data_IF_298852658624
#
_entry.id   IF_298852658624
#
_cell.length_a   1.000
_cell.length_b   1.000
_cell.length_c   1.000
_cell.angle_alpha   90.00
_cell.angle_beta   90.00
_cell.angle_gamma   90.00
#
_symmetry.space_group_name_H-M   'P 1'
#
loop_
_entity.id
_entity.type
_entity.pdbx_description
1 polymer ?
#
# COMPACT_ATOMS: atom_id res chain seq x y z
N UNK A 1 -17.92 -27.04 -4.88
CA UNK A 1 -17.74 -25.83 -3.93
C UNK A 1 -17.95 -24.78 -4.77
N UNK A 2 -18.90 -23.73 -4.87
CA UNK A 2 -18.55 -22.46 -4.79
C UNK A 2 -17.83 -21.97 -5.17
N UNK A 3 -16.69 -20.88 -5.79
CA UNK A 3 -15.40 -20.28 -5.70
C UNK A 3 -15.60 -19.09 -4.69
N UNK A 4 -14.68 -18.82 -4.01
CA UNK A 4 -14.63 -18.01 -3.10
C UNK A 4 -14.64 -16.43 -4.32
N UNK A 5 -14.68 -16.05 -5.45
CA UNK A 5 -14.91 -15.27 -5.66
C UNK A 5 -16.22 -15.31 -6.73
N UNK A 6 -16.96 -15.98 -6.33
CA UNK A 6 -18.41 -15.92 -7.27
C UNK A 6 -19.17 -15.49 -5.99
N UNK A 7 -19.94 -14.83 -5.66
CA UNK A 7 -20.54 -14.42 -4.75
C UNK A 7 -21.99 -13.76 -4.76
N UNK A 8 -23.04 -14.29 -4.36
CA UNK A 8 -24.89 -13.33 -4.25
C UNK A 8 -23.95 -12.55 -3.18
N UNK A 9 -24.77 -10.91 -3.65
CA UNK A 9 -24.35 -9.80 -2.92
C UNK A 9 -25.90 -9.21 -2.52
N UNK A 10 -26.43 -8.63 -1.76
CA UNK A 10 -27.43 -8.29 -1.26
C UNK A 10 -27.41 -6.34 -0.75
N UNK A 11 -28.13 -5.89 -0.52
CA UNK A 11 -28.49 -4.33 0.42
C UNK A 11 -27.01 -4.32 1.29
N UNK A 12 -27.01 -5.29 1.76
CA UNK A 12 -26.82 -5.74 3.11
C UNK A 12 -25.28 -5.72 3.29
N UNK A 13 -24.64 -6.46 2.26
CA UNK A 13 -23.12 -6.70 2.05
C UNK A 13 -22.28 -5.86 1.02
N UNK A 14 -23.19 -5.34 0.00
CA UNK A 14 -22.66 -4.72 -0.92
C UNK A 14 -21.72 -3.83 -1.13
N UNK A 15 -22.00 -2.98 0.41
CA UNK A 15 -20.64 -1.84 0.42
C UNK A 15 -19.37 -2.68 1.10
N UNK A 16 -19.35 -4.02 1.50
CA UNK A 16 -18.18 -4.58 1.93
C UNK A 16 -17.72 -5.47 1.00
N UNK A 17 -18.33 -6.39 0.19
CA UNK A 17 -18.14 -7.41 -1.02
C UNK A 17 -18.16 -6.68 -1.84
N UNK A 18 -18.39 -5.59 -2.48
CA UNK A 18 -18.28 -4.82 -3.60
C UNK A 18 -17.64 -3.54 -3.71
N UNK A 19 -17.69 -2.91 -3.05
CA UNK A 19 -16.99 -1.51 -2.42
C UNK A 19 -15.67 -1.56 -2.23
N UNK A 20 -15.81 -2.00 -0.86
CA UNK A 20 -14.71 -2.13 0.07
C UNK A 20 -13.43 -3.49 -1.00
N UNK A 21 -13.96 -4.30 -1.44
CA UNK A 21 -13.05 -5.44 -2.00
C UNK A 21 -12.58 -4.84 -2.92
N UNK A 22 -13.54 -3.76 -3.76
CA UNK A 22 -12.85 -3.42 -4.97
C UNK A 22 -11.32 -2.94 -5.20
N UNK A 23 -10.98 -2.44 -3.93
CA UNK A 23 -9.67 -1.37 -3.25
C UNK A 23 -8.37 -2.22 -3.55
N UNK A 24 -9.06 -3.78 -4.08
CA UNK A 24 -7.64 -4.78 -3.75
C UNK A 24 -8.28 -5.73 -5.19
N UNK A 25 -9.11 -6.20 -5.64
CA UNK A 25 -9.40 -6.94 -6.50
C UNK A 25 -11.06 -6.12 -7.32
N UNK A 26 -10.88 -6.27 -8.52
CA UNK A 26 -11.65 -5.88 -9.52
C UNK A 26 -12.83 -6.40 -9.14
N UNK A 27 -14.37 -5.83 -9.15
CA UNK A 27 -15.29 -6.74 -8.84
C UNK A 27 -16.52 -6.45 -9.80
N UNK A 28 -16.91 -7.68 -11.08
CA UNK A 28 -18.02 -7.25 -11.90
C UNK A 28 -19.07 -7.88 -11.23
N UNK A 29 -20.34 -6.28 -10.81
CA UNK A 29 -21.80 -7.35 -10.46
C UNK A 29 -22.22 -7.30 -11.93
N UNK A 30 -22.93 -8.48 -11.77
CA UNK A 30 -24.25 -9.03 -12.66
C UNK A 30 -25.46 -8.56 -11.86
N UNK A 31 -26.49 -7.52 -12.43
CA UNK A 31 -27.39 -7.29 -12.23
C UNK A 31 -28.55 -7.99 -12.88
N UNK A 32 -29.40 -9.06 -12.38
CA UNK A 32 -30.07 -10.01 -12.96
C UNK A 32 -31.51 -10.01 -12.42
N UNK A 33 -32.84 -10.97 -12.88
CA UNK A 33 -33.81 -10.93 -11.97
C UNK A 33 -34.11 -12.47 -12.62
N UNK A 34 -34.67 -13.33 -11.97
CA UNK A 34 -35.72 -14.49 -12.42
C UNK A 34 -36.12 -15.03 -13.91
N UNK A 35 -36.86 -13.73 -14.15
CA UNK A 35 -37.88 -13.19 -14.97
C UNK A 35 -37.18 -12.72 -16.48
N UNK A 36 -35.65 -12.80 -16.08
CA UNK A 36 -34.91 -12.45 -17.53
C UNK A 36 -34.36 -13.56 -17.94
N UNK A 37 -34.73 -13.64 -19.39
CA UNK A 37 -34.61 -14.65 -20.20
C UNK A 37 -33.02 -14.70 -20.68
N UNK A 38 -32.82 -13.50 -21.37
CA UNK A 38 -30.98 -12.92 -21.44
C UNK A 38 -30.08 -13.32 -20.36
N UNK A 39 -30.54 -13.04 -19.07
CA UNK A 39 -29.74 -13.10 -17.89
C UNK A 39 -29.27 -14.75 -17.27
N UNK A 40 -30.16 -15.63 -18.20
CA UNK A 40 -30.06 -17.23 -18.52
C UNK A 40 -28.55 -17.59 -19.13
N UNK A 41 -28.49 -16.92 -20.10
CA UNK A 41 -27.49 -17.00 -20.93
C UNK A 41 -26.07 -16.47 -20.78
N UNK A 42 -26.09 -14.82 -19.84
CA UNK A 42 -25.01 -14.16 -19.78
C UNK A 42 -24.45 -14.43 -18.33
N UNK A 43 -24.84 -15.15 -17.34
CA UNK A 43 -24.92 -15.44 -15.72
C UNK A 43 -23.65 -16.61 -15.84
N UNK A 44 -24.30 -17.99 -16.85
CA UNK A 44 -23.43 -18.84 -16.88
C UNK A 44 -21.92 -18.42 -17.35
N UNK A 45 -21.77 -17.56 -18.37
CA UNK A 45 -20.93 -17.13 -19.31
C UNK A 45 -19.93 -16.26 -17.98
N UNK A 46 -20.16 -15.06 -17.47
CA UNK A 46 -19.65 -14.65 -16.64
C UNK A 46 -18.89 -15.63 -15.38
N UNK A 47 -19.77 -16.85 -15.33
CA UNK A 47 -19.34 -17.40 -13.74
C UNK A 47 -18.17 -18.33 -14.77
N UNK A 48 -18.22 -18.61 -15.70
CA UNK A 48 -17.23 -19.28 -17.12
C UNK A 48 -15.94 -18.58 -16.63
N UNK A 49 -16.20 -16.90 -17.25
CA UNK A 49 -14.53 -16.28 -17.38
C UNK A 49 -14.60 -16.22 -15.72
N UNK A 50 -14.89 -16.13 -14.83
CA UNK A 50 -14.36 -15.83 -13.39
C UNK A 50 -14.03 -17.04 -12.88
N UNK A 51 -13.96 -18.48 -13.00
CA UNK A 51 -13.92 -19.33 -12.88
C UNK A 51 -12.04 -19.52 -13.30
N UNK A 52 -12.10 -19.44 -14.78
CA UNK A 52 -10.83 -18.88 -15.73
C UNK A 52 -9.64 -17.92 -15.44
N UNK A 53 -10.36 -16.92 -14.05
CA UNK A 53 -9.76 -15.92 -14.29
C UNK A 53 -9.35 -16.28 -12.90
N UNK A 54 -9.53 -17.34 -12.09
CA UNK A 54 -9.01 -17.68 -10.35
C UNK A 54 -8.59 -16.25 -9.95
N UNK A 55 -9.54 -15.94 -9.46
CA UNK A 55 -9.86 -14.69 -8.44
C UNK A 55 -8.97 -13.24 -9.31
N UNK A 56 -8.62 -13.05 -10.53
CA UNK A 56 -8.38 -11.94 -11.27
C UNK A 56 -9.68 -10.64 -10.93
N UNK A 57 -10.58 -11.64 -10.68
CA UNK A 57 -12.02 -10.59 -10.63
C UNK A 57 -12.80 -11.42 -9.81
N UNK A 58 -13.85 -10.76 -9.19
CA UNK A 58 -14.66 -11.68 -8.34
C UNK A 58 -16.39 -10.83 -9.45
N UNK A 59 -16.78 -11.97 -9.46
CA UNK A 59 -17.96 -12.27 -10.00
C UNK A 59 -19.17 -11.87 -8.45
N UNK A 60 -20.02 -10.25 -8.55
CA UNK A 60 -20.85 -10.41 -7.51
C UNK A 60 -22.12 -10.26 -7.92
N UNK A 61 -23.23 -11.53 -7.99
CA UNK A 61 -24.59 -11.58 -8.19
C UNK A 61 -25.89 -10.86 -7.88
N UNK A 62 -26.32 -9.91 -8.31
CA UNK A 62 -27.79 -9.21 -7.29
C UNK A 62 -28.71 -9.14 -8.10
N UNK A 63 -29.74 -9.45 -7.52
CA UNK A 63 -31.09 -9.67 -8.04
C UNK A 63 -31.63 -8.67 -7.55
N UNK A 64 -32.17 -7.64 -9.03
CA UNK A 64 -32.81 -6.29 -8.91
C UNK A 64 -33.79 -6.25 -8.22
N UNK A 65 -34.95 -7.57 -8.32
CA UNK A 65 -36.14 -7.31 -7.22
C UNK A 65 -35.91 -7.39 -6.48
N UNK A 66 -34.96 -7.89 -5.35
CA UNK A 66 -34.36 -8.35 -3.99
C UNK A 66 -34.06 -6.59 -3.56
N UNK A 67 -33.28 -6.32 -4.59
CA UNK A 67 -32.14 -5.05 -4.31
C UNK A 67 -32.68 -3.87 -4.97
N UNK A 68 -33.84 -3.06 -4.67
CA UNK A 68 -34.22 -2.34 -5.30
C UNK A 68 -34.00 -0.61 -4.99
N UNK A 69 -33.37 -0.95 -3.90
CA UNK A 69 -32.29 0.81 -4.13
C UNK A 69 -30.99 0.59 -4.71
N UNK A 70 -30.65 -0.63 -4.29
CA UNK A 70 -29.01 -0.16 -5.61
C UNK A 70 -29.79 -0.21 -6.66
N UNK A 71 -30.42 -1.07 -7.19
CA UNK A 71 -31.11 -1.27 -9.00
C UNK A 71 -31.40 0.46 -9.00
N UNK A 72 -31.43 1.49 -8.35
CA UNK A 72 -32.08 2.70 -8.65
C UNK A 72 -30.77 3.27 -8.20
N UNK A 73 -29.50 3.18 -7.45
CA UNK A 73 -28.45 3.81 -6.72
C UNK A 73 -27.65 4.11 -8.14
N UNK A 74 -27.31 2.60 -9.31
CA UNK A 74 -26.55 2.44 -9.99
C UNK A 74 -27.17 2.43 -11.21
N UNK A 75 -28.52 3.01 -11.13
CA UNK A 75 -29.41 3.93 -12.27
C UNK A 75 -29.83 2.16 -13.16
N UNK A 76 -30.45 1.02 -12.20
CA UNK A 76 -30.15 -0.30 -13.86
C UNK A 76 -31.79 -0.26 -14.80
N UNK A 77 -31.69 0.35 -15.41
CA UNK A 77 -32.82 0.59 -16.21
C UNK A 77 -33.31 -0.93 -17.52
N UNK A 78 -32.59 -1.69 -18.09
CA UNK A 78 -32.28 -2.70 -18.54
C UNK A 78 -31.51 -3.77 -17.88
N UNK A 79 -32.11 -5.21 -18.26
CA UNK A 79 -30.94 -5.96 -17.50
C UNK A 79 -31.43 -7.35 -18.48
N UNK A 80 -30.09 -7.79 -19.26
CA UNK A 80 -28.61 -7.85 -18.35
C UNK A 80 -28.17 -6.54 -17.95
N UNK A 81 -27.70 -6.38 -16.87
CA UNK A 81 -26.72 -4.99 -17.02
C UNK A 81 -25.40 -5.23 -15.76
N UNK A 82 -24.07 -5.24 -16.51
CA UNK A 82 -23.08 -5.65 -15.53
C UNK A 82 -22.15 -4.05 -15.75
N UNK A 83 -21.77 -4.10 -14.38
CA UNK A 83 -20.83 -2.41 -13.71
C UNK A 83 -19.45 -3.37 -13.29
N UNK A 84 -18.42 -2.98 -13.58
CA UNK A 84 -17.22 -3.06 -13.02
C UNK A 84 -16.84 -2.32 -12.01
N UNK A 85 -16.53 -2.30 -11.00
CA UNK A 85 -15.84 -1.49 -9.67
C UNK A 85 -14.41 -2.09 -9.20
N UNK A 86 -13.59 -0.72 -9.48
CA UNK A 86 -12.05 -1.02 -9.05
C UNK A 86 -12.15 0.76 -8.27
N UNK A 87 -11.27 0.08 -7.29
CA UNK A 87 -10.95 1.41 -6.11
C UNK A 87 -12.69 2.10 -5.38
N UNK A 88 -13.89 1.11 -5.43
CA UNK A 88 -14.91 1.55 -5.02
C UNK A 88 -15.82 2.44 -6.15
N UNK A 89 -15.29 2.47 -7.40
CA UNK A 89 -15.66 3.33 -8.20
C UNK A 89 -16.12 2.80 -9.39
N UNK A 90 -17.43 3.21 -10.00
CA UNK A 90 -17.45 2.33 -11.84
C UNK A 90 -16.89 2.55 -12.87
N UNK A 91 -15.95 1.67 -13.19
CA UNK A 91 -14.97 1.87 -14.01
C UNK A 91 -15.39 1.34 -15.69
N UNK A 92 -16.26 0.49 -15.60
CA UNK A 92 -17.03 0.35 -16.81
C UNK A 92 -18.27 -0.53 -16.73
N UNK A 93 -19.17 -0.72 -17.65
CA UNK A 93 -20.22 -1.05 -17.89
C UNK A 93 -20.51 -2.07 -19.28
N UNK A 94 -21.54 -2.72 -19.29
CA UNK A 94 -22.50 -2.84 -20.78
C UNK A 94 -23.92 -3.87 -20.32
N UNK A 95 -24.01 -4.06 -21.02
CA UNK A 95 -25.95 -4.46 -21.30
C UNK A 95 -26.54 -4.79 -22.02
N UNK A 96 -26.91 -6.06 -21.98
CA UNK A 96 -27.22 -7.09 -22.55
C UNK A 96 -26.13 -8.27 -22.92
N UNK A 97 -26.28 -8.82 -23.72
CA UNK A 97 -25.23 -10.12 -23.90
C UNK A 97 -24.68 -9.78 -25.00
N UNK A 98 -22.91 -9.37 -24.76
CA UNK A 98 -22.24 -9.04 -26.00
C UNK A 98 -21.88 -10.48 -26.15
N UNK A 99 -20.57 -10.47 -27.26
CA UNK A 99 -19.75 -11.93 -27.74
C UNK A 99 -18.94 -12.10 -26.60
N UNK A 100 -18.48 -13.52 -26.79
CA UNK A 100 -17.19 -13.96 -25.38
C UNK A 100 -16.11 -13.16 -25.43
N UNK A 101 -15.53 -12.63 -26.86
CA UNK A 101 -14.55 -11.58 -27.15
C UNK A 101 -15.11 -10.13 -26.65
N UNK A 102 -16.40 -9.89 -26.73
CA UNK A 102 -16.43 -8.54 -25.94
C UNK A 102 -16.97 -8.65 -24.64
N UNK A 103 -17.04 -9.65 -23.96
CA UNK A 103 -16.67 -9.86 -22.47
C UNK A 103 -15.27 -9.76 -22.39
N UNK A 104 -14.69 -10.71 -22.76
CA UNK A 104 -12.96 -10.95 -22.34
C UNK A 104 -12.30 -9.59 -23.05
N UNK A 105 -12.35 -9.06 -23.55
CA UNK A 105 -12.07 -7.48 -23.93
C UNK A 105 -12.69 -6.38 -22.99
N UNK A 106 -13.60 -6.36 -22.62
CA UNK A 106 -14.24 -6.11 -21.06
C UNK A 106 -13.26 -6.20 -20.12
N UNK A 107 -13.15 -7.64 -19.49
CA UNK A 107 -12.35 -8.23 -18.86
C UNK A 107 -10.74 -7.88 -18.66
N UNK A 108 -10.72 -7.69 -19.70
CA UNK A 108 -8.94 -7.46 -19.92
C UNK A 108 -8.70 -5.79 -19.63
N UNK A 109 -9.51 -4.86 -19.91
CA UNK A 109 -9.42 -3.44 -19.41
C UNK A 109 -9.29 -3.22 -18.32
N UNK A 110 -9.78 -4.31 -17.28
CA UNK A 110 -9.82 -4.36 -15.38
C UNK A 110 -8.92 -4.83 -14.75
N UNK A 111 -7.89 -5.65 -15.88
CA UNK A 111 -6.55 -6.47 -15.70
C UNK A 111 -5.54 -5.20 -15.00
N UNK A 112 -5.22 -5.74 -13.87
CA UNK A 112 -4.07 -4.87 -13.43
C UNK A 112 -2.95 -4.46 -14.39
N UNK A 113 -2.45 -3.28 -15.14
CA UNK A 113 -1.37 -3.32 -16.07
C UNK A 113 -0.14 -3.78 -15.36
N UNK A 114 0.87 -4.09 -16.21
CA UNK A 114 2.48 -4.54 -16.56
C UNK A 114 2.89 -3.43 -14.80
N UNK A 115 2.78 -2.34 -15.00
CA UNK A 115 3.02 -1.29 -14.04
C UNK A 115 2.61 -1.37 -12.60
N UNK A 116 1.38 -1.57 -12.76
CA UNK A 116 0.08 -1.71 -11.56
C UNK A 116 0.92 -3.28 -10.96
N UNK A 117 1.53 -4.02 -11.00
CA UNK A 117 1.85 -5.30 -10.86
C UNK A 117 3.26 -5.31 -10.50
N UNK A 118 4.37 -4.05 -11.10
CA UNK A 118 5.79 -3.27 -10.17
C UNK A 118 5.47 -2.89 -9.23
N UNK A 119 4.67 -2.36 -8.83
CA UNK A 119 4.15 -1.29 -7.65
C UNK A 119 3.36 -2.37 -6.60
N UNK A 120 3.04 -3.11 -6.52
CA UNK A 120 2.58 -4.13 -5.77
C UNK A 120 3.72 -5.03 -5.44
N UNK A 121 4.45 -5.47 -6.51
CA UNK A 121 5.61 -6.36 -6.11
C UNK A 121 6.47 -5.44 -5.28
N UNK A 122 6.48 -4.46 -5.28
CA UNK A 122 7.66 -3.33 -4.27
C UNK A 122 7.31 -3.80 -3.23
N UNK A 123 5.77 -3.35 -3.26
CA UNK A 123 5.00 -3.26 -1.47
C UNK A 123 5.55 -4.32 -1.25
N UNK A 124 4.96 -5.48 -1.72
CA UNK A 124 5.23 -6.92 -1.08
C UNK A 124 6.48 -7.39 -0.49
N UNK A 125 7.48 -6.88 -1.35
CA UNK A 125 8.67 -7.27 -0.74
C UNK A 125 9.19 -6.13 -0.02
N UNK A 126 8.99 -4.90 0.43
CA UNK A 126 8.97 -4.39 1.45
C UNK A 126 8.76 -5.06 2.79
N UNK A 127 7.42 -5.69 2.56
CA UNK A 127 6.65 -6.58 3.37
C UNK A 127 7.54 -7.74 4.31
N UNK A 128 8.65 -8.15 3.05
CA UNK A 128 9.25 -9.54 3.46
C UNK A 128 10.27 -9.14 3.51
N UNK A 129 10.79 -7.96 3.78
CA UNK A 129 11.95 -7.42 3.97
C UNK A 129 12.94 -7.55 3.14
N UNK A 130 12.53 -7.69 1.64
CA UNK A 130 13.28 -8.16 0.61
C UNK A 130 13.83 -6.95 -0.13
N UNK A 131 14.53 -5.83 0.37
CA UNK A 131 14.64 -4.32 0.16
C UNK A 131 15.02 -4.45 -1.02
N UNK A 132 16.30 -5.11 -1.46
CA UNK A 132 17.30 -4.57 -2.81
C UNK A 132 16.09 -5.14 -3.95
N UNK A 133 15.06 -6.12 -3.55
CA UNK A 133 14.00 -6.64 -4.92
C UNK A 133 13.21 -5.47 -5.08
N UNK A 134 12.81 -5.11 -3.90
CA UNK A 134 11.79 -4.07 -3.73
C UNK A 134 12.17 -2.98 -4.78
N UNK A 135 13.51 -2.67 -4.47
CA UNK A 135 14.40 -1.10 -4.53
C UNK A 135 13.92 -1.24 -6.15
N UNK A 136 14.40 -2.60 -6.90
CA UNK A 136 14.14 -3.08 -8.16
C UNK A 136 12.65 -2.53 -9.10
N UNK A 137 11.94 -3.34 -8.27
CA UNK A 137 10.75 -2.77 -8.54
C UNK A 137 9.96 -1.67 -8.38
N UNK A 138 10.01 -0.89 -7.34
CA UNK A 138 10.24 0.43 -7.64
C UNK A 138 11.04 1.25 -8.33
N UNK A 139 12.37 0.81 -9.10
CA UNK A 139 12.73 1.77 -9.87
C UNK A 139 12.06 1.69 -11.78
N UNK A 140 11.82 0.13 -11.69
CA UNK A 140 11.10 -0.06 -13.22
C UNK A 140 9.77 0.74 -12.74
N UNK A 141 8.75 0.54 -12.01
CA UNK A 141 7.65 1.41 -11.85
C UNK A 141 7.88 2.82 -12.17
N UNK A 142 8.90 3.26 -11.40
CA UNK A 142 9.36 4.76 -11.23
C UNK A 142 9.76 5.23 -13.34
N UNK A 143 10.43 4.54 -13.46
CA UNK A 143 10.67 4.01 -15.43
C UNK A 143 9.69 4.67 -16.01
N UNK A 144 8.54 4.24 -15.75
CA UNK A 144 7.44 4.96 -16.33
C UNK A 144 6.14 5.88 -15.71
N UNK A 145 6.35 5.76 -14.51
CA UNK A 145 5.37 6.81 -13.66
C UNK A 145 6.24 7.76 -12.67
N UNK A 146 7.32 8.44 -13.04
CA UNK A 146 8.49 8.87 -12.17
C UNK A 146 8.24 9.78 -11.12
N UNK A 147 6.87 10.19 -10.81
CA UNK A 147 6.60 10.85 -10.35
C UNK A 147 5.48 10.54 -9.48
N UNK A 148 5.15 9.55 -8.89
CA UNK A 148 4.30 8.62 -7.79
C UNK A 148 4.74 8.58 -6.98
N UNK A 149 3.65 9.64 -5.83
CA UNK A 149 4.80 9.65 -4.75
C UNK A 149 4.60 8.17 -3.52
N UNK A 150 3.64 7.16 -3.84
CA UNK A 150 3.52 5.99 -3.02
C UNK A 150 4.93 4.95 -3.68
N UNK A 151 5.69 5.51 -5.03
CA UNK A 151 6.59 4.44 -5.40
C UNK A 151 7.41 4.92 -4.78
N UNK A 152 8.15 6.75 -4.72
CA UNK A 152 8.93 7.34 -4.54
C UNK A 152 9.07 7.08 -2.98
N UNK A 153 8.32 6.84 -1.97
CA UNK A 153 8.31 7.04 -1.12
C UNK A 153 8.81 5.79 -0.46
N UNK A 154 8.25 4.07 -1.17
CA UNK A 154 8.51 3.03 -1.20
C UNK A 154 10.16 2.64 -1.51
N UNK A 155 10.70 3.58 -2.41
CA UNK A 155 11.61 3.49 -3.03
C UNK A 155 12.66 4.16 -1.50
N UNK A 156 12.54 5.07 -1.63
CA UNK A 156 12.94 5.83 0.05
C UNK A 156 13.06 5.00 1.23
N UNK A 157 12.06 4.38 1.44
CA UNK A 157 12.28 3.58 2.61
C UNK A 157 13.21 2.14 2.19
N UNK A 158 12.94 1.71 0.95
CA UNK A 158 13.89 0.71 0.55
C UNK A 158 15.38 1.10 0.88
N UNK A 159 15.65 1.96 0.46
CA UNK A 159 17.40 2.50 0.13
C UNK A 159 17.75 2.47 1.59
N UNK A 160 16.66 3.43 2.53
CA UNK A 160 17.04 3.45 3.90
C UNK A 160 17.64 2.49 4.83
N UNK A 161 16.59 1.20 4.96
CA UNK A 161 16.76 -0.05 5.40
C UNK A 161 18.19 -0.51 4.65
N UNK A 162 18.46 -0.41 3.76
CA UNK A 162 19.86 -0.60 3.14
C UNK A 162 21.38 -0.23 3.12
N UNK A 163 20.40 1.01 4.08
CA UNK A 163 21.68 2.04 4.73
C UNK A 163 22.36 3.24 3.51
N UNK A 164 21.28 2.88 2.16
CA UNK A 164 21.47 4.08 1.47
C UNK A 164 20.91 5.80 1.40
N UNK A 165 22.07 6.63 2.07
CA UNK A 165 21.11 7.50 2.67
C UNK A 165 21.52 8.94 1.59
N UNK A 166 22.47 9.06 0.37
CA UNK A 166 23.33 9.90 -0.19
C UNK A 166 21.33 10.02 -1.62
N UNK A 167 21.35 8.86 -1.86
CA UNK A 167 20.52 9.13 -2.75
C UNK A 167 18.73 9.28 -2.31
N UNK A 168 18.78 8.51 -1.31
CA UNK A 168 17.52 9.01 -0.08
C UNK A 168 17.01 10.44 0.08
N UNK A 169 17.78 10.90 0.24
CA UNK A 169 18.54 12.35 1.02
C UNK A 169 17.63 13.63 -0.39
N UNK A 170 18.54 12.77 -1.31
CA UNK A 170 17.95 14.09 -2.88
C UNK A 170 16.85 13.84 -2.75
N UNK A 171 16.13 12.63 -3.18
CA UNK A 171 14.26 12.01 -3.56
C UNK A 171 13.42 12.96 -2.72
N UNK A 172 14.20 12.74 -1.27
CA UNK A 172 13.62 13.48 -0.10
C UNK A 172 13.47 15.47 0.02
N UNK A 173 13.99 15.57 -0.26
CA UNK A 173 14.92 17.57 -1.05
C UNK A 173 13.43 17.60 -2.10
N UNK A 174 13.27 16.74 -3.41
CA UNK A 174 12.24 17.01 -4.47
C UNK A 174 11.17 16.27 -4.27
N UNK A 175 10.75 16.00 -2.97
CA UNK A 175 9.35 14.98 -2.86
C UNK A 175 8.15 15.75 -3.11
N UNK A 176 7.23 15.04 -3.90
CA UNK A 176 6.13 16.15 -4.24
C UNK A 176 5.20 15.79 -3.84
N UNK A 177 4.53 16.85 -3.43
CA UNK A 177 3.16 17.12 -2.22
C UNK A 177 2.14 16.24 -2.68
N UNK A 178 1.75 15.40 -1.30
CA UNK A 178 0.97 14.34 -1.75
C UNK A 178 0.45 13.66 -0.52
N UNK A 179 -0.32 12.96 -0.33
CA UNK A 179 -0.45 12.34 1.21
C UNK A 179 0.51 11.56 2.22
N UNK A 180 1.04 11.50 0.81
CA UNK A 180 2.70 10.13 1.69
C UNK A 180 3.41 11.83 2.12
N UNK A 181 3.62 13.09 1.76
CA UNK A 181 4.66 13.91 1.88
C UNK A 181 5.28 14.23 3.48
N UNK A 182 3.72 14.04 4.08
CA UNK A 182 4.24 13.90 5.89
C UNK A 182 5.06 12.71 6.13
N UNK A 183 4.65 11.45 5.82
CA UNK A 183 5.93 10.51 6.45
C UNK A 183 7.32 10.66 5.61
N UNK A 184 7.24 11.15 4.19
CA UNK A 184 8.77 11.79 3.55
C UNK A 184 9.42 12.76 4.39
N UNK A 185 8.57 13.78 5.22
CA UNK A 185 9.22 14.92 5.47
C UNK A 185 9.79 13.90 7.58
N UNK A 186 9.36 13.06 7.66
CA UNK A 186 9.72 12.20 8.86
C UNK A 186 10.81 11.22 8.56
N UNK A 187 11.22 11.19 7.40
CA UNK A 187 12.55 10.27 6.64
C UNK A 187 13.53 11.17 6.59
N UNK A 188 13.69 12.40 6.27
CA UNK A 188 14.46 13.60 6.21
C UNK A 188 15.69 13.70 7.88
N UNK A 189 15.70 13.61 8.81
CA UNK A 189 16.54 13.79 9.98
C UNK A 189 17.38 11.80 10.39
N UNK A 190 16.06 10.96 9.54
CA UNK A 190 17.12 9.61 9.16
C UNK A 190 18.13 9.64 8.24
N UNK A 191 17.62 10.09 6.87
CA UNK A 191 18.37 9.88 5.72
C UNK A 191 19.49 10.76 5.88
N UNK A 192 19.59 12.18 6.88
CA UNK A 192 20.98 13.18 7.18
C UNK A 192 21.79 12.79 7.59
N UNK A 193 21.60 12.09 8.99
CA UNK A 193 22.01 11.35 10.02
C UNK A 193 22.59 10.06 9.32
N UNK A 194 21.92 9.64 8.48
CA UNK A 194 23.14 8.35 8.17
C UNK A 194 23.80 8.53 7.02
N UNK A 195 23.81 10.13 6.04
CA UNK A 195 24.70 10.64 5.32
C UNK A 195 26.23 10.93 6.06
N UNK A 196 25.60 11.52 7.31
CA UNK A 196 26.72 12.07 8.45
C UNK A 196 27.69 11.03 9.08
N UNK A 197 27.09 10.08 8.59
CA UNK A 197 28.26 8.95 9.76
C UNK A 197 28.23 8.40 8.43
N UNK A 198 29.09 8.21 8.34
CA UNK A 198 29.94 7.26 6.83
C UNK A 198 31.07 6.59 7.67
N UNK A 199 30.67 5.41 8.04
CA UNK A 199 31.89 4.09 8.60
C UNK A 199 32.74 4.23 9.75
N UNK A 200 33.15 5.89 9.87
CA UNK A 200 33.99 6.51 10.90
C UNK A 200 34.02 5.72 12.18
N UNK A 201 35.11 5.26 13.13
CA UNK A 201 34.55 4.89 14.43
C UNK A 201 34.51 6.38 14.87
N UNK A 202 34.14 7.32 15.54
CA UNK A 202 34.53 8.31 16.24
C UNK A 202 34.93 8.08 17.31
N UNK A 203 36.41 8.36 17.89
CA UNK A 203 36.87 8.20 19.08
C UNK A 203 36.67 9.60 19.70
N UNK A 204 35.53 9.47 20.53
CA UNK A 204 35.30 10.54 21.56
C UNK A 204 35.03 10.22 22.73
N UNK A 205 35.53 11.16 23.62
CA UNK A 205 35.68 10.82 24.94
C UNK A 205 34.32 11.07 25.70
N UNK A 206 33.01 11.36 25.00
CA UNK A 206 31.79 11.88 25.20
C UNK A 206 30.97 10.61 25.46
N UNK A 207 30.55 10.18 25.90
CA UNK A 207 29.66 8.98 26.12
C UNK A 207 28.09 8.97 25.29
N UNK A 208 27.80 9.91 25.68
CA UNK A 208 26.48 10.23 24.75
C UNK A 208 26.77 10.33 23.55
N UNK A 209 27.58 11.38 22.70
CA UNK A 209 28.38 11.27 21.48
C UNK A 209 28.22 9.78 20.74
N UNK A 210 29.25 9.14 21.65
CA UNK A 210 29.48 7.63 21.27
C UNK A 210 28.15 7.17 20.99
N UNK A 211 27.39 7.24 22.24
CA UNK A 211 26.04 6.03 22.17
C UNK A 211 25.17 6.57 21.26
N UNK A 212 25.40 8.02 20.48
CA UNK A 212 24.40 8.09 19.28
C UNK A 212 24.92 7.88 18.08
N UNK A 213 26.49 8.24 17.94
CA UNK A 213 27.12 7.47 16.33
C UNK A 213 26.73 5.90 16.31
N UNK A 214 27.27 5.57 17.53
CA UNK A 214 26.52 3.96 17.70
C UNK A 214 25.64 3.53 17.40
N UNK A 215 24.09 3.94 17.57
CA UNK A 215 22.81 3.76 17.49
C UNK A 215 22.74 4.51 15.57
N UNK A 216 23.32 5.47 15.32
CA UNK A 216 22.97 5.70 13.71
C UNK A 216 23.44 4.40 12.68
N UNK A 217 24.66 3.94 14.00
CA UNK A 217 25.79 2.75 12.89
C UNK A 217 24.73 1.76 13.01
N UNK A 218 23.99 1.32 13.96
CA UNK A 218 23.02 0.29 14.22
C UNK A 218 22.12 0.57 13.23
N UNK A 219 21.27 1.46 12.94
CA UNK A 219 20.05 2.12 12.55
C UNK A 219 20.71 1.72 10.76
N UNK A 220 21.38 1.97 10.10
CA UNK A 220 22.19 1.66 8.92
C UNK A 220 22.73 0.78 8.61
N UNK A 221 22.56 -0.45 9.75
CA UNK A 221 23.05 -2.06 9.62
C UNK A 221 22.02 -2.56 9.50
N UNK A 222 20.31 -2.18 9.88
CA UNK A 222 19.46 -2.98 9.90
C UNK A 222 19.24 -2.74 11.26
N UNK A 223 19.85 -2.95 12.41
CA UNK A 223 19.19 -2.87 13.65
C UNK A 223 18.80 -1.88 14.23
N UNK A 224 17.92 -1.83 13.80
CA UNK A 224 16.90 -0.24 13.99
C UNK A 224 16.65 -0.26 15.35
N UNK A 225 16.03 -1.36 16.30
CA UNK A 225 15.72 -1.69 17.54
C UNK A 225 16.53 -1.36 18.33
N UNK A 226 17.97 -1.67 18.38
CA UNK A 226 18.33 -1.63 19.05
C UNK A 226 19.16 -0.15 18.86
N UNK A 227 19.70 0.08 18.10
CA UNK A 227 19.28 1.85 18.01
C UNK A 227 18.14 2.56 18.81
N UNK A 228 17.04 2.38 18.49
CA UNK A 228 16.19 2.91 18.73
C UNK A 228 16.31 2.82 20.94
N UNK A 229 16.66 1.58 21.49
CA UNK A 229 17.11 1.70 22.76
C UNK A 229 18.38 2.21 23.35
N UNK A 230 19.37 2.32 22.36
CA UNK A 230 20.12 3.51 23.06
C UNK A 230 19.78 4.56 22.82
N UNK A 231 19.32 5.27 21.67
CA UNK A 231 18.62 6.42 21.58
C UNK A 231 17.53 7.07 22.69
N UNK A 232 16.85 6.36 23.28
CA UNK A 232 16.13 6.42 24.57
C UNK A 232 17.00 6.35 25.79
N UNK A 233 18.03 5.55 26.19
CA UNK A 233 18.81 5.88 26.53
C UNK A 233 19.67 7.48 26.98
N UNK A 234 19.58 7.48 25.42
CA UNK A 234 20.08 9.32 25.52
C UNK A 234 19.46 10.35 26.04
N UNK A 235 17.97 9.72 25.37
CA UNK A 235 16.93 10.72 25.73
C UNK A 235 16.46 10.92 27.03
N UNK A 236 16.94 9.74 27.98
CA UNK A 236 16.46 9.83 29.70
C UNK A 236 17.36 10.98 30.23
N UNK A 237 18.29 10.82 29.37
CA UNK A 237 19.97 11.69 30.38
C UNK A 237 19.98 13.01 29.63
N UNK A 238 19.43 13.63 28.50
CA UNK A 238 18.84 14.31 27.85
C UNK A 238 18.14 14.62 26.72
N UNK A 239 16.70 15.16 27.04
CA UNK A 239 15.79 15.05 25.99
C UNK A 239 15.70 15.61 24.58
N UNK A 240 16.81 16.76 24.98
CA UNK A 240 16.88 17.85 23.98
C UNK A 240 18.57 17.70 23.55
N UNK A 241 18.92 16.54 23.69
CA UNK A 241 20.56 16.31 22.86
C UNK A 241 20.32 16.53 21.45
N UNK A 242 21.64 17.41 21.22
CA UNK A 242 21.84 17.99 20.09
C UNK A 242 20.67 18.57 19.26
N UNK A 243 20.23 19.30 20.22
CA UNK A 243 19.07 20.71 19.59
C UNK A 243 17.96 20.07 19.50
N UNK A 244 17.82 18.11 19.67
CA UNK A 244 16.32 17.36 19.54
C UNK A 244 16.50 16.61 18.52
N UNK A 245 17.89 16.74 17.73
CA UNK A 245 18.10 15.37 16.90
C UNK A 245 17.72 14.02 16.82
N UNK A 246 18.05 13.47 18.25
CA UNK A 246 18.18 12.18 18.72
C UNK A 246 16.39 11.73 18.86
N UNK A 247 15.71 13.02 19.03
CA UNK A 247 14.27 12.59 18.93
C UNK A 247 13.46 13.05 17.54
N UNK A 248 13.77 13.39 17.00
CA UNK A 248 13.77 13.50 15.28
C UNK A 248 14.42 12.51 14.34
N UNK A 249 15.49 12.10 14.52
CA UNK A 249 15.77 10.50 14.31
C UNK A 249 15.04 9.56 14.63
N UNK A 250 14.23 9.38 16.09
CA UNK A 250 13.67 7.96 16.68
C UNK A 250 12.69 7.92 15.98
N UNK A 251 11.57 9.22 15.59
CA UNK A 251 10.58 9.55 15.25
C UNK A 251 10.73 8.96 13.75
N UNK A 252 11.88 9.50 12.97
CA UNK A 252 11.67 9.03 11.69
C UNK A 252 12.39 7.76 11.14
N UNK A 253 13.00 6.97 12.77
CA UNK A 253 13.01 5.46 12.24
C UNK A 253 11.92 4.89 12.77
N UNK A 254 10.67 4.92 13.82
CA UNK A 254 9.50 4.53 13.75
C UNK A 254 8.77 4.95 12.21
N UNK A 255 8.96 5.72 11.82
CA UNK A 255 8.20 6.24 10.43
C UNK A 255 8.65 5.30 8.88
N UNK A 256 10.00 4.84 9.24
CA UNK A 256 10.89 4.01 8.17
C UNK A 256 9.94 2.40 8.65
N UNK A 257 10.17 2.24 9.90
CA UNK A 257 9.33 1.15 9.88
C UNK A 257 7.88 0.71 9.48
N UNK A 258 7.22 1.52 9.77
CA UNK A 258 5.70 1.82 9.48
C UNK A 258 4.76 1.57 10.30
N UNK A 259 3.96 2.24 10.25
CA UNK A 259 3.09 2.00 12.11
C UNK A 259 2.39 0.74 11.82
N UNK A 260 2.37 0.13 11.08
CA UNK A 260 1.76 -1.33 11.27
C UNK A 260 2.93 -2.16 11.70
N UNK A 261 3.89 -2.23 11.89
CA UNK A 261 5.20 -2.79 12.83
C UNK A 261 4.79 -2.93 13.81
N UNK A 262 4.53 -4.38 14.75
CA UNK A 262 4.22 -4.76 16.01
C UNK A 262 4.71 -4.13 16.91
N UNK A 263 6.06 -3.51 17.03
CA UNK A 263 6.87 -2.66 17.71
C UNK A 263 6.67 -1.55 18.35
N UNK A 264 6.09 -1.07 17.22
CA UNK A 264 5.89 0.65 16.77
C UNK A 264 5.45 0.94 18.35
N UNK A 265 3.84 0.79 18.20
CA UNK A 265 3.01 1.51 19.42
C UNK A 265 3.69 1.32 20.79
N UNK A 266 4.86 0.06 21.02
CA UNK A 266 5.78 0.39 22.41
C UNK A 266 6.81 1.40 22.32
N UNK A 267 7.40 1.57 21.18
CA UNK A 267 8.38 2.36 21.26
C UNK A 267 7.88 4.06 21.03
N UNK A 268 6.53 3.96 20.78
CA UNK A 268 6.04 5.17 20.84
C UNK A 268 5.74 5.76 22.07
N UNK A 269 5.02 4.75 23.07
CA UNK A 269 5.02 4.57 24.95
C UNK A 269 6.59 5.22 25.54
N UNK A 270 7.33 4.25 25.29
CA UNK A 270 8.90 4.75 25.79
C UNK A 270 9.21 5.86 25.94
N UNK A 271 8.88 6.44 24.24
CA UNK A 271 9.90 7.85 24.10
C UNK A 271 8.93 8.75 24.51
N UNK A 272 7.61 9.18 24.68
CA UNK A 272 6.73 9.65 25.37
C UNK A 272 6.73 9.70 27.11
N UNK A 273 7.65 8.31 27.70
CA UNK A 273 8.29 7.91 29.12
C UNK A 273 9.62 8.93 29.09
N UNK A 274 10.10 8.70 28.16
CA UNK A 274 11.56 9.66 28.45
C UNK A 274 11.50 10.95 28.13
N UNK A 275 10.47 11.52 27.44
CA UNK A 275 10.59 13.21 27.33
C UNK A 275 9.63 14.02 28.64
N UNK A 276 8.72 13.22 29.34
CA UNK A 276 7.70 13.58 29.94
C UNK A 276 7.91 12.91 31.50
#
# INVERSE_FOLDING_TARGET
>A
MVPDFIIHVDESDFEYEVLQYSTRVPVLVDFWATWCIPCRVLGPKLEAFAREGEGRFRLAKLNVDENEGLARRFKIRNIPAVKAFVDGHVVGEFSGVPSDEGIQSFLRRLAPTPEDLLLAKGNSLMELSDYAESEDAYRQFLAVQPNHPGALLGLIRALLLQGESIESSRMLTSFPASREYAIAQLLKPVATAFAAHQDQLLETEQPLEAAFVNGIRLAKRGNIFAALDGFLDILRKDRHYRGGEVKEVFVGLLALLGDAHPEVPQYRRDLSSALF
#
